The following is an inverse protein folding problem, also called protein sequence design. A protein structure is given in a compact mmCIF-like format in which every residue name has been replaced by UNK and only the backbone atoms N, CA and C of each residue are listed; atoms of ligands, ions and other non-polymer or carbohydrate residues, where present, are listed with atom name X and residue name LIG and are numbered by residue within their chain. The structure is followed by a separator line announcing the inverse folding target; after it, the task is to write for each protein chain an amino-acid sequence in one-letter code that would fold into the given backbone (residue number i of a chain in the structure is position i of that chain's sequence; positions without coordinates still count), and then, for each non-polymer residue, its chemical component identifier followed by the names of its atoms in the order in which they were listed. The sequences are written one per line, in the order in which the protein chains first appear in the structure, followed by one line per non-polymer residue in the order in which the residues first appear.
data_IF_217676231883
#
_entry.id   IF_217676231883
#
_cell.length_a   1.000
_cell.length_b   1.000
_cell.length_c   1.000
_cell.angle_alpha   90.00
_cell.angle_beta   90.00
_cell.angle_gamma   90.00
#
_symmetry.space_group_name_H-M   'P 1'
#
loop_
_entity.id
_entity.type
_entity.pdbx_description
1 polymer ?
#
# COMPACT_ATOMS: atom_id res chain seq x y z
N UNK A 1 39.70 26.22 -7.63
CA UNK A 1 39.25 26.63 -6.40
C UNK A 1 37.47 26.11 -6.34
N UNK A 2 37.66 25.10 -5.52
CA UNK A 2 36.06 24.83 -5.33
C UNK A 2 35.20 26.09 -4.86
N UNK A 3 34.16 26.11 -5.33
CA UNK A 3 33.01 26.82 -4.80
C UNK A 3 32.41 26.34 -3.58
N UNK A 4 33.10 26.47 -2.16
CA UNK A 4 32.07 26.09 -1.37
C UNK A 4 31.02 26.82 -0.87
N UNK A 5 29.72 26.45 -0.46
CA UNK A 5 28.20 26.99 0.08
C UNK A 5 28.30 26.95 1.48
N UNK A 6 28.03 28.35 1.76
CA UNK A 6 28.16 28.81 3.32
C UNK A 6 26.39 27.30 3.81
N UNK A 7 26.44 27.27 5.15
CA UNK A 7 25.42 26.37 5.41
C UNK A 7 23.76 27.28 5.55
N UNK A 8 24.48 28.99 5.38
CA UNK A 8 23.19 29.81 5.66
C UNK A 8 22.54 30.17 4.35
N UNK A 9 23.91 30.34 3.27
CA UNK A 9 23.33 30.46 1.52
C UNK A 9 22.51 29.37 1.36
N UNK A 10 23.09 28.04 1.76
CA UNK A 10 22.92 26.68 1.21
C UNK A 10 21.02 26.92 1.47
N UNK A 11 20.87 26.73 2.98
CA UNK A 11 19.72 27.05 3.71
C UNK A 11 18.65 27.61 2.94
N UNK A 12 18.94 28.93 2.54
CA UNK A 12 18.62 30.12 2.03
C UNK A 12 17.98 29.59 0.25
N UNK A 13 18.80 28.78 -0.41
CA UNK A 13 18.52 28.77 -1.88
C UNK A 13 17.63 27.24 -2.04
N UNK A 14 17.83 26.45 -1.06
CA UNK A 14 17.18 24.86 -0.84
C UNK A 14 16.01 25.63 -0.72
N UNK A 15 15.61 26.77 0.38
CA UNK A 15 14.23 27.04 0.82
C UNK A 15 13.84 25.99 2.17
N UNK A 16 15.19 25.48 2.66
CA UNK A 16 14.79 24.92 4.25
C UNK A 16 15.53 25.65 5.18
N UNK A 17 15.38 25.17 6.73
CA UNK A 17 15.63 26.11 7.54
C UNK A 17 17.20 25.17 8.06
N UNK A 18 18.72 26.28 8.40
CA UNK A 18 20.00 25.82 8.85
C UNK A 18 19.81 24.84 9.94
N UNK A 19 18.83 24.40 10.83
CA UNK A 19 18.48 23.30 11.62
C UNK A 19 17.80 22.23 10.74
N UNK A 20 17.19 22.34 10.05
CA UNK A 20 16.99 20.80 8.76
C UNK A 20 18.41 20.53 8.01
N UNK A 21 19.28 21.57 7.93
CA UNK A 21 20.79 20.61 7.26
C UNK A 21 21.60 19.98 8.27
N UNK A 22 21.27 20.51 9.43
CA UNK A 22 21.99 20.35 10.93
C UNK A 22 21.46 18.99 11.09
N UNK A 23 19.90 18.91 10.98
CA UNK A 23 19.39 17.82 11.30
C UNK A 23 19.81 16.17 9.97
N UNK A 24 20.09 16.48 9.08
CA UNK A 24 20.36 16.14 8.00
C UNK A 24 22.18 15.28 8.34
N UNK A 25 22.87 16.45 9.26
CA UNK A 25 24.44 16.13 9.32
C UNK A 25 24.29 14.98 9.86
N UNK A 26 23.36 15.69 11.44
CA UNK A 26 23.14 14.36 11.97
C UNK A 26 22.84 13.15 12.15
N UNK A 27 21.92 12.78 11.21
CA UNK A 27 21.32 11.63 10.74
C UNK A 27 22.41 10.87 10.01
N UNK A 28 23.48 11.67 8.86
CA UNK A 28 24.14 11.08 8.23
C UNK A 28 23.56 11.31 6.53
N UNK A 29 22.37 12.00 6.21
CA UNK A 29 21.58 12.25 5.29
C UNK A 29 22.28 12.88 4.12
N UNK A 30 22.70 14.17 4.96
CA UNK A 30 23.70 15.00 4.58
C UNK A 30 24.46 15.71 4.92
N UNK A 31 25.83 15.13 4.86
CA UNK A 31 26.88 16.18 5.82
C UNK A 31 28.36 16.57 4.76
N UNK A 32 28.20 17.96 5.26
CA UNK A 32 29.54 19.22 4.80
C UNK A 32 30.64 18.44 4.85
N UNK A 33 31.09 18.55 3.07
CA UNK A 33 32.53 18.06 2.98
C UNK A 33 33.56 19.03 3.71
N UNK A 34 33.35 20.39 3.92
CA UNK A 34 33.96 21.22 4.13
C UNK A 34 33.75 21.92 5.46
N UNK A 35 34.78 22.61 6.42
CA UNK A 35 34.26 23.87 7.17
C UNK A 35 35.39 24.91 6.54
N UNK A 36 34.70 26.16 6.81
CA UNK A 36 35.42 27.33 6.63
C UNK A 36 36.55 27.64 7.57
N UNK A 37 36.90 28.24 7.29
CA UNK A 37 38.37 28.75 8.64
C UNK A 37 37.95 29.22 9.79
N UNK A 38 36.58 30.30 9.64
CA UNK A 38 35.46 30.76 11.13
C UNK A 38 35.16 29.23 11.49
N UNK A 39 34.72 28.55 11.21
CA UNK A 39 34.36 27.25 12.13
C UNK A 39 32.86 26.60 11.02
N UNK A 40 32.14 27.25 10.13
CA UNK A 40 31.07 27.12 9.53
C UNK A 40 31.08 26.24 8.55
N UNK A 41 29.86 25.43 8.58
CA UNK A 41 29.38 24.22 7.23
C UNK A 41 29.51 24.53 6.40
N UNK A 42 30.50 24.30 5.30
CA UNK A 42 30.44 24.74 4.14
C UNK A 42 30.45 23.27 3.39
N UNK A 43 29.58 23.79 1.70
CA UNK A 43 29.31 22.57 1.10
C UNK A 43 29.82 22.19 -0.32
N UNK A 44 30.09 21.45 -0.65
CA UNK A 44 31.03 21.47 -1.90
C UNK A 44 29.31 20.95 -3.13
N UNK A 45 29.76 21.12 -4.86
CA UNK A 45 29.08 20.89 -5.59
C UNK A 45 28.50 19.69 -5.50
N UNK A 46 29.20 18.77 -4.82
CA UNK A 46 28.12 17.26 -5.08
C UNK A 46 27.76 17.30 -3.52
N UNK A 47 27.49 18.02 -2.43
CA UNK A 47 26.89 17.68 -1.48
C UNK A 47 25.39 18.67 -1.79
N UNK A 48 25.91 19.56 -2.72
CA UNK A 48 24.87 20.56 -3.27
C UNK A 48 23.81 19.30 -3.73
N UNK A 49 24.31 18.72 -5.03
CA UNK A 49 23.37 16.92 -5.34
C UNK A 49 22.86 16.75 -4.79
N UNK A 50 23.68 16.03 -3.92
CA UNK A 50 22.71 15.32 -3.22
C UNK A 50 21.55 15.43 -2.58
N UNK A 51 22.30 17.13 -1.82
CA UNK A 51 20.30 17.95 -1.26
C UNK A 51 19.97 18.13 -2.18
N UNK A 52 20.04 18.36 -3.90
CA UNK A 52 18.52 18.63 -4.39
C UNK A 52 17.95 16.81 -4.35
N UNK A 53 18.64 16.24 -4.83
CA UNK A 53 18.01 14.73 -4.57
C UNK A 53 17.17 14.54 -3.55
N UNK A 54 17.80 14.52 -2.51
CA UNK A 54 17.09 14.53 -1.15
C UNK A 54 15.61 15.42 -1.02
N UNK A 55 15.85 16.66 -1.43
CA UNK A 55 14.74 17.42 -1.07
C UNK A 55 13.53 17.18 -2.11
N UNK A 56 14.28 16.54 -3.40
CA UNK A 56 13.05 16.32 -5.03
C UNK A 56 12.47 14.87 -3.97
N UNK A 57 13.45 13.67 -3.30
CA UNK A 57 12.30 12.88 -2.67
C UNK A 57 11.37 13.46 -1.78
N UNK A 58 11.77 14.59 -0.59
CA UNK A 58 10.80 14.59 0.68
C UNK A 58 9.94 15.33 -0.01
N UNK A 59 9.79 16.45 -1.03
CA UNK A 59 8.68 17.03 -1.82
C UNK A 59 8.03 15.82 -2.75
N UNK A 60 8.43 14.48 -2.78
CA UNK A 60 7.16 13.17 -3.19
C UNK A 60 6.75 12.24 -1.54
N UNK A 61 6.79 12.78 -0.83
CA UNK A 61 6.33 12.14 0.73
C UNK A 61 7.28 11.48 1.34
N UNK A 62 8.73 10.95 0.59
CA UNK A 62 9.62 10.32 0.85
C UNK A 62 9.87 10.49 2.39
N UNK A 63 10.64 9.15 3.38
CA UNK A 63 10.60 9.35 4.92
C UNK A 63 12.75 9.27 4.73
N UNK A 64 13.17 10.26 5.65
CA UNK A 64 14.69 10.23 5.57
C UNK A 64 15.42 9.10 5.45
N UNK A 65 14.73 7.92 5.88
CA UNK A 65 15.82 6.93 6.09
C UNK A 65 15.35 5.97 4.62
N UNK A 66 13.98 6.16 3.77
CA UNK A 66 13.97 5.78 2.55
C UNK A 66 14.95 6.24 1.41
N UNK A 67 14.71 7.99 1.81
CA UNK A 67 15.79 8.92 0.30
C UNK A 67 17.13 8.54 0.91
N UNK A 68 17.91 8.15 2.12
CA UNK A 68 18.84 7.81 2.42
C UNK A 68 19.49 6.24 1.71
N UNK A 69 18.75 5.43 1.55
CA UNK A 69 18.91 4.28 0.93
C UNK A 69 18.80 4.50 -0.80
N UNK A 70 17.71 5.57 -0.94
CA UNK A 70 17.98 5.49 -2.41
C UNK A 70 19.18 6.31 -3.10
N UNK A 71 19.42 7.57 -2.33
CA UNK A 71 20.84 8.19 -2.81
C UNK A 71 21.66 7.41 -2.06
N UNK A 72 22.19 6.81 -1.65
CA UNK A 72 23.33 5.67 -1.29
C UNK A 72 23.45 4.61 -1.97
N UNK A 73 22.90 4.40 -2.91
CA UNK A 73 22.66 3.00 -4.04
C UNK A 73 24.03 3.05 -4.95
N UNK A 74 25.11 2.71 -4.60
CA UNK A 74 26.16 2.27 -5.20
C UNK A 74 26.30 2.14 -6.69
N UNK A 75 25.36 1.40 -7.12
CA UNK A 75 24.41 0.90 -8.38
C UNK A 75 23.94 2.03 -9.43
N UNK A 76 23.53 2.90 -8.88
CA UNK A 76 22.20 3.70 -9.21
C UNK A 76 23.45 5.07 -9.75
N UNK A 77 23.19 5.00 -11.14
CA UNK A 77 24.21 6.64 -11.77
C UNK A 77 23.51 7.83 -11.94
N UNK A 78 23.81 9.05 -11.43
CA UNK A 78 22.95 10.32 -11.18
C UNK A 78 21.93 10.55 -12.06
N UNK A 79 22.33 10.00 -13.61
CA UNK A 79 21.31 10.01 -14.67
C UNK A 79 19.97 8.78 -14.43
N UNK A 80 20.19 7.90 -14.19
CA UNK A 80 18.96 7.19 -13.60
C UNK A 80 18.69 7.46 -12.15
N UNK A 81 18.94 8.38 -11.52
CA UNK A 81 18.05 9.16 -10.14
C UNK A 81 17.49 10.47 -10.95
N UNK A 82 17.95 11.22 -11.94
CA UNK A 82 17.07 11.98 -12.28
C UNK A 82 15.81 11.47 -13.47
N UNK A 83 16.46 10.23 -13.34
CA UNK A 83 15.09 9.52 -14.57
C UNK A 83 14.31 9.04 -13.91
N UNK A 84 14.52 8.11 -12.86
CA UNK A 84 13.24 7.72 -11.53
C UNK A 84 12.67 9.36 -11.17
N UNK A 85 13.10 10.00 -10.62
CA UNK A 85 12.63 11.19 -9.92
C UNK A 85 11.77 12.14 -10.84
N UNK A 86 11.76 11.96 -12.74
CA UNK A 86 11.53 12.81 -13.41
C UNK A 86 10.21 11.62 -14.07
N UNK A 87 10.35 10.74 -13.97
CA UNK A 87 9.04 9.44 -13.73
C UNK A 87 8.44 9.51 -13.00
N UNK A 88 8.60 9.52 -11.66
CA UNK A 88 7.59 10.04 -10.04
C UNK A 88 6.80 11.26 -10.47
N UNK A 89 7.75 12.35 -10.75
CA UNK A 89 7.15 13.34 -11.56
C UNK A 89 6.15 13.56 -12.35
N UNK A 90 6.40 12.86 -13.30
CA UNK A 90 5.64 12.93 -14.57
C UNK A 90 4.48 11.92 -13.96
N UNK A 91 4.17 11.24 -13.17
CA UNK A 91 3.37 9.91 -12.40
C UNK A 91 2.43 11.13 -11.79
N UNK A 92 2.93 12.20 -10.85
CA UNK A 92 2.65 12.86 -10.13
C UNK A 92 1.52 13.83 -11.13
N UNK A 93 2.06 14.16 -11.86
CA UNK A 93 1.47 15.63 -12.94
C UNK A 93 0.69 14.81 -13.43
N UNK A 94 0.62 13.53 -14.02
CA UNK A 94 -0.80 12.78 -14.93
C UNK A 94 -1.65 12.59 -13.69
N UNK A 95 -1.30 11.83 -12.31
CA UNK A 95 -2.41 12.04 -11.60
C UNK A 95 -3.23 13.05 -11.31
N UNK A 96 -2.57 14.20 -11.07
CA UNK A 96 -3.37 15.34 -10.89
C UNK A 96 -3.93 15.80 -11.85
N UNK A 97 -3.50 15.77 -13.94
CA UNK A 97 -4.25 16.14 -14.58
C UNK A 97 -5.64 15.15 -14.57
N UNK A 98 -5.41 14.27 -14.58
CA UNK A 98 -6.72 13.20 -14.40
C UNK A 98 -7.45 13.43 -13.55
N UNK A 99 -6.73 13.69 -12.43
CA UNK A 99 -8.11 14.51 -10.56
C UNK A 99 -8.57 15.81 -11.23
N UNK A 100 -7.91 16.77 -12.10
CA UNK A 100 -8.60 17.65 -12.70
C UNK A 100 -9.97 17.63 -13.98
N UNK A 101 -9.22 16.52 -14.89
CA UNK A 101 -10.28 16.03 -15.75
C UNK A 101 -11.56 15.75 -15.04
N UNK A 102 -11.33 14.85 -14.00
CA UNK A 102 -12.77 14.14 -12.92
C UNK A 102 -13.16 15.25 -12.39
N UNK A 103 -12.62 16.36 -12.07
CA UNK A 103 -13.33 17.55 -11.41
C UNK A 103 -14.14 18.42 -12.54
N UNK A 104 -13.35 18.10 -13.74
CA UNK A 104 -13.92 19.16 -14.87
C UNK A 104 -15.51 18.40 -15.40
N UNK A 105 -15.23 17.11 -15.37
CA UNK A 105 -16.29 16.43 -15.59
C UNK A 105 -17.38 16.15 -14.46
N UNK A 106 -16.73 16.38 -13.24
CA UNK A 106 -18.49 16.76 -12.84
C UNK A 106 -19.08 17.81 -12.46
N UNK A 107 -18.10 18.90 -13.02
CA UNK A 107 -18.40 20.49 -12.73
C UNK A 107 -19.25 20.37 -13.96
N UNK A 108 -19.03 20.06 -15.22
CA UNK A 108 -19.79 19.81 -16.30
C UNK A 108 -21.28 18.71 -15.98
N UNK A 109 -21.05 18.29 -15.29
CA UNK A 109 -22.82 17.37 -15.26
C UNK A 109 -23.15 17.82 -14.51
N UNK A 110 -22.80 18.59 -13.17
CA UNK A 110 -23.60 19.64 -12.32
C UNK A 110 -24.26 20.63 -13.05
N UNK A 111 -23.78 21.56 -14.32
CA UNK A 111 -23.71 22.42 -14.58
C UNK A 111 -24.88 22.39 -15.82
N UNK A 112 -24.63 20.99 -16.28
CA UNK A 112 -26.36 20.33 -16.81
C UNK A 112 -27.20 19.51 -16.29
N UNK A 113 -27.60 20.17 -14.71
CA UNK A 113 -28.43 19.91 -13.94
C UNK A 113 -28.65 18.27 -13.63
N UNK A 114 -27.39 17.21 -13.74
CA UNK A 114 -27.00 15.77 -13.73
C UNK A 114 -26.46 15.65 -12.73
N UNK A 115 -27.58 14.87 -11.47
CA UNK A 115 -26.52 14.34 -10.65
C UNK A 115 -25.86 13.36 -10.82
N UNK A 116 -24.59 12.82 -10.70
CA UNK A 116 -23.77 12.12 -10.48
C UNK A 116 -24.13 11.08 -9.59
N UNK A 117 -24.17 9.72 -9.22
CA UNK A 117 -24.41 9.08 -8.20
C UNK A 117 -22.84 9.31 -7.05
N UNK A 118 -23.15 9.02 -5.78
CA UNK A 118 -22.13 8.54 -4.59
C UNK A 118 -21.38 7.44 -5.47
N UNK A 119 -21.88 6.28 -6.00
CA UNK A 119 -21.21 5.53 -5.75
C UNK A 119 -19.86 5.54 -6.93
N UNK A 120 -20.46 6.47 -8.17
CA UNK A 120 -19.79 6.98 -9.11
C UNK A 120 -18.64 8.07 -8.94
N UNK A 121 -18.99 8.52 -7.88
CA UNK A 121 -18.26 9.93 -7.24
C UNK A 121 -17.13 8.52 -6.96
N UNK A 122 -17.42 7.88 -5.86
CA UNK A 122 -16.37 7.39 -5.09
C UNK A 122 -15.29 6.19 -6.02
N UNK A 123 -15.94 5.61 -7.01
CA UNK A 123 -15.38 5.12 -8.02
C UNK A 123 -14.29 5.38 -8.45
N UNK A 124 -14.34 6.52 -9.13
CA UNK A 124 -13.67 7.42 -9.62
C UNK A 124 -12.50 8.22 -8.88
N UNK A 125 -12.49 8.42 -7.70
CA UNK A 125 -11.36 8.85 -6.76
C UNK A 125 -11.16 7.37 -6.27
N UNK A 126 -11.84 6.61 -5.65
CA UNK A 126 -11.12 5.35 -5.02
C UNK A 126 -10.13 4.39 -5.78
N UNK A 127 -9.66 4.64 -7.18
CA UNK A 127 -8.76 4.08 -7.56
C UNK A 127 -7.35 4.67 -7.67
N UNK A 128 -7.54 5.97 -7.42
CA UNK A 128 -5.97 7.25 -7.39
C UNK A 128 -6.03 7.01 -5.54
N UNK A 129 -6.92 6.74 -5.03
CA UNK A 129 -6.32 6.50 -3.55
C UNK A 129 -5.59 5.29 -3.70
N UNK A 130 -5.38 4.48 -4.30
CA UNK A 130 -4.97 3.30 -4.05
C UNK A 130 -3.55 3.82 -4.80
N UNK A 131 -3.10 4.44 -5.65
CA UNK A 131 -1.99 4.77 -6.34
C UNK A 131 -1.15 5.79 -5.60
N UNK A 132 -1.84 6.54 -4.13
CA UNK A 132 -1.15 7.74 -3.55
C UNK A 132 -0.58 6.42 -2.43
N UNK A 133 -1.41 5.48 -1.84
CA UNK A 133 -1.41 4.41 -0.40
C UNK A 133 -0.20 3.73 -0.88
N UNK A 134 -0.23 3.09 -2.30
CA UNK A 134 0.79 2.25 -2.89
C UNK A 134 2.38 2.04 -2.40
N UNK A 135 2.85 3.78 -2.51
CA UNK A 135 3.92 3.93 -2.17
C UNK A 135 4.57 3.80 -1.34
N UNK A 136 3.85 3.76 -0.10
CA UNK A 136 4.05 3.26 1.68
C UNK A 136 4.06 1.50 1.67
N UNK A 137 3.39 0.89 0.66
CA UNK A 137 3.33 -0.15 1.23
C UNK A 137 4.49 -1.40 1.09
N UNK A 138 5.32 -1.16 0.82
CA UNK A 138 6.58 -1.69 0.63
C UNK A 138 7.48 -1.60 2.58
N UNK A 139 6.77 -0.05 3.09
CA UNK A 139 7.17 -0.99 4.45
C UNK A 139 6.80 -1.44 5.68
N UNK A 140 5.95 -2.18 5.47
CA UNK A 140 5.50 -2.96 5.90
C UNK A 140 4.96 -4.45 5.69
N UNK A 141 4.28 -4.26 4.19
CA UNK A 141 3.74 -5.21 3.36
C UNK A 141 5.23 -6.00 2.96
N UNK A 142 4.85 -7.33 3.39
CA UNK A 142 5.66 -8.71 2.97
C UNK A 142 4.91 -10.11 2.92
N UNK A 143 5.62 -11.19 2.52
CA UNK A 143 5.02 -12.12 2.55
C UNK A 143 4.90 -12.47 3.75
N UNK A 144 3.98 -13.33 4.57
CA UNK A 144 3.73 -14.53 5.40
C UNK A 144 3.78 -15.29 5.55
N UNK A 145 5.18 -16.38 5.39
CA UNK A 145 4.98 -17.32 5.33
C UNK A 145 3.79 -18.50 5.43
N UNK A 146 3.15 -18.48 6.51
CA UNK A 146 2.40 -19.21 7.15
C UNK A 146 1.10 -19.08 5.55
N UNK A 147 0.73 -18.15 5.76
CA UNK A 147 -0.66 -17.72 5.34
C UNK A 147 -0.01 -17.78 3.39
N UNK A 148 0.65 -17.63 2.83
CA UNK A 148 1.23 -17.80 1.68
C UNK A 148 1.12 -19.76 1.06
N UNK A 149 1.57 -20.34 2.33
CA UNK A 149 1.67 -21.63 2.38
C UNK A 149 0.06 -22.17 2.32
N UNK A 150 -0.89 -21.75 3.11
CA UNK A 150 -1.93 -22.10 2.60
C UNK A 150 -2.72 -21.83 1.43
N UNK A 151 -2.13 -20.34 0.95
CA UNK A 151 -2.34 -19.94 -0.01
C UNK A 151 -1.83 -20.54 -1.37
N UNK A 152 -0.46 -21.58 -1.43
CA UNK A 152 -0.03 -22.14 -2.46
C UNK A 152 -0.15 -23.71 -2.26
N UNK A 153 -0.64 -24.46 -1.09
CA UNK A 153 -1.18 -25.76 -1.03
C UNK A 153 -2.67 -25.78 -1.91
N UNK A 154 -3.45 -24.56 -1.74
CA UNK A 154 -4.89 -24.32 -2.14
C UNK A 154 -4.42 -24.44 -3.60
N UNK A 155 -3.29 -23.86 -4.27
CA UNK A 155 -3.18 -23.96 -5.88
C UNK A 155 -3.23 -25.29 -6.43
N UNK A 156 -2.80 -26.28 -5.49
CA UNK A 156 -2.40 -27.71 -5.71
C UNK A 156 -1.35 -27.52 -6.74
N UNK A 157 -1.72 -28.45 -7.80
CA UNK A 157 -0.62 -28.84 -8.80
C UNK A 157 -0.78 -28.21 -9.50
N UNK A 158 -0.87 -27.28 -9.73
CA UNK A 158 -1.44 -25.93 -10.84
C UNK A 158 0.41 -25.30 -11.22
N UNK A 159 0.58 -25.15 -12.17
CA UNK A 159 2.30 -24.79 -13.17
C UNK A 159 1.95 -23.32 -13.54
N UNK A 160 0.68 -23.22 -13.95
CA UNK A 160 0.85 -21.57 -14.48
C UNK A 160 -0.30 -20.96 -13.68
N UNK A 161 0.38 -19.92 -13.42
CA UNK A 161 -0.71 -19.24 -12.47
C UNK A 161 -0.86 -17.75 -12.28
N UNK A 162 -2.14 -17.67 -12.70
CA UNK A 162 -2.49 -15.91 -12.86
C UNK A 162 -2.87 -15.16 -11.73
N UNK A 163 -2.03 -14.18 -11.30
CA UNK A 163 -2.11 -13.93 -9.73
C UNK A 163 -2.17 -12.14 -10.31
N UNK A 164 -4.27 -11.86 -9.93
CA UNK A 164 -4.96 -10.66 -10.09
C UNK A 164 -4.67 -9.99 -8.99
N UNK A 165 -4.57 -8.29 -9.39
CA UNK A 165 -4.08 -7.72 -8.80
C UNK A 165 -3.15 -8.06 -7.73
N UNK A 166 -2.13 -8.10 -8.64
CA UNK A 166 -0.93 -8.71 -8.14
C UNK A 166 0.21 -7.72 -6.97
N UNK A 167 -0.36 -6.31 -6.82
CA UNK A 167 0.40 -5.33 -6.14
C UNK A 167 1.92 -5.21 -6.84
N UNK A 168 2.87 -5.41 -5.27
CA UNK A 168 4.25 -5.41 -5.60
C UNK A 168 4.66 -7.07 -5.91
N UNK A 169 3.72 -7.55 -6.15
CA UNK A 169 3.60 -9.33 -6.08
C UNK A 169 4.42 -9.94 -5.08
N UNK A 170 4.13 -9.74 -3.52
CA UNK A 170 4.39 -10.36 -1.96
C UNK A 170 4.37 -12.02 -1.99
N UNK A 171 2.83 -12.32 -2.66
CA UNK A 171 2.28 -13.71 -2.37
C UNK A 171 2.48 -14.49 -3.84
N UNK A 172 3.60 -14.21 -4.65
CA UNK A 172 3.72 -15.15 -6.27
C UNK A 172 4.22 -16.10 -5.78
N UNK A 173 4.00 -17.79 -5.71
CA UNK A 173 4.70 -19.03 -5.31
C UNK A 173 5.96 -18.74 -6.38
N UNK A 174 7.22 -19.37 -5.34
CA UNK A 174 8.60 -18.99 -6.27
C UNK A 174 8.62 -20.48 -7.10
N UNK A 175 7.73 -21.18 -7.34
CA UNK A 175 7.90 -22.67 -8.14
C UNK A 175 6.92 -22.79 -9.06
N UNK A 176 6.12 -21.34 -9.39
CA UNK A 176 5.05 -22.26 -10.47
C UNK A 176 5.53 -20.76 -11.53
N UNK A 177 4.95 -21.08 -12.39
CA UNK A 177 5.10 -19.86 -14.04
C UNK A 177 4.26 -18.90 -13.65
N UNK A 178 4.28 -17.89 -13.09
CA UNK A 178 3.22 -16.78 -12.05
C UNK A 178 3.08 -15.84 -13.61
N UNK A 179 1.69 -14.92 -13.94
CA UNK A 179 1.83 -14.44 -14.44
C UNK A 179 0.63 -13.15 -13.66
N UNK A 180 1.40 -12.22 -13.76
CA UNK A 180 0.76 -10.73 -12.73
C UNK A 180 0.17 -9.77 -13.59
N UNK A 181 -1.07 -9.72 -12.90
CA UNK A 181 -1.99 -8.08 -13.58
C UNK A 181 -2.13 -7.25 -12.27
N UNK A 182 -1.73 -6.31 -12.50
CA UNK A 182 -2.17 -4.97 -11.76
C UNK A 182 -1.82 -3.55 -12.20
N UNK A 183 -3.46 -2.92 -12.13
CA UNK A 183 -3.63 -1.91 -12.91
C UNK A 183 -2.82 -0.59 -12.83
N UNK A 184 -2.40 -0.44 -11.72
CA UNK A 184 -1.40 0.43 -10.99
C UNK A 184 -0.01 0.57 -11.61
N UNK A 185 0.11 1.71 -12.30
CA UNK A 185 1.55 1.68 -12.68
C UNK A 185 2.74 1.66 -11.29
N UNK A 186 2.45 2.34 -10.67
CA UNK A 186 3.37 2.96 -9.11
C UNK A 186 3.32 1.26 -8.48
N UNK A 187 2.36 0.31 -8.36
CA UNK A 187 2.61 -0.98 -7.90
C UNK A 187 3.34 -1.84 -8.67
N UNK A 188 2.99 -1.65 -10.17
CA UNK A 188 4.30 -2.50 -11.18
C UNK A 188 5.70 -2.25 -11.04
N UNK A 189 5.86 -0.31 -11.01
CA UNK A 189 7.61 -0.29 -10.55
C UNK A 189 7.85 -0.64 -9.73
N UNK A 190 7.22 -0.93 -8.29
CA UNK A 190 7.44 -1.29 -7.19
C UNK A 190 7.80 -2.59 -7.12
N UNK A 191 7.61 -3.66 -7.90
CA UNK A 191 8.10 -5.03 -8.37
C UNK A 191 9.09 -5.41 -8.02
N UNK A 192 9.82 -5.83 -7.14
CA UNK A 192 11.07 -6.37 -7.25
C UNK A 192 11.97 -7.01 -8.25
N UNK A 193 12.94 -7.01 -8.67
CA UNK A 193 13.76 -7.63 -9.44
C UNK A 193 13.42 -9.09 -9.68
N UNK A 194 13.12 -10.09 -10.53
CA UNK A 194 13.24 -11.35 -10.68
C UNK A 194 11.67 -11.59 -10.57
N UNK A 195 10.41 -10.68 -10.10
CA UNK A 195 9.03 -10.85 -9.67
C UNK A 195 8.35 -11.29 -10.58
N UNK A 196 7.56 -11.81 -11.38
CA UNK A 196 6.52 -12.32 -12.42
C UNK A 196 6.61 -11.04 -13.12
N UNK A 197 6.54 -11.61 -14.90
CA UNK A 197 5.33 -10.48 -15.94
C UNK A 197 4.45 -10.39 -14.85
N UNK A 198 4.24 -9.07 -15.46
CA UNK A 198 2.98 -7.68 -14.95
C UNK A 198 2.38 -7.44 -16.24
N UNK A 199 0.85 -7.76 -16.31
CA UNK A 199 0.31 -7.07 -17.31
C UNK A 199 -0.77 -6.20 -17.01
N UNK A 200 -0.61 -4.42 -17.49
CA UNK A 200 -1.60 -3.98 -17.55
C UNK A 200 -3.32 -4.08 -17.23
N UNK A 201 -3.79 -4.49 -16.60
CA UNK A 201 -5.26 -4.52 -16.90
C UNK A 201 -6.12 -4.80 -15.61
N UNK A 202 -7.54 -4.50 -15.22
CA UNK A 202 -8.16 -4.69 -14.89
C UNK A 202 -9.01 -6.01 -14.41
N UNK A 203 -9.00 -6.65 -13.06
CA UNK A 203 -9.49 -7.62 -12.73
C UNK A 203 -11.24 -8.14 -13.53
N UNK A 204 -11.86 -7.37 -14.19
CA UNK A 204 -12.82 -7.13 -14.67
C UNK A 204 -12.96 -7.47 -16.29
N UNK A 205 -12.33 -7.19 -16.62
CA UNK A 205 -11.18 -7.29 -18.13
C UNK A 205 -10.35 -8.13 -17.98
N UNK A 206 -10.15 -9.35 -18.47
CA UNK A 206 -8.67 -9.72 -17.64
C UNK A 206 -8.33 -10.19 -19.75
N UNK A 207 -7.39 -9.82 -20.12
CA UNK A 207 -6.63 -10.27 -21.82
C UNK A 207 -6.09 -11.36 -22.05
N UNK A 208 -6.93 -12.44 -21.42
CA UNK A 208 -6.57 -13.60 -21.59
C UNK A 208 -7.75 -14.63 -21.86
N UNK A 209 -7.35 -15.36 -22.83
CA UNK A 209 -8.40 -16.61 -23.59
C UNK A 209 -8.99 -17.48 -22.38
N UNK A 210 -10.19 -18.05 -22.34
CA UNK A 210 -10.56 -18.91 -21.43
C UNK A 210 -9.38 -20.45 -20.81
N UNK A 211 -9.48 -20.67 -19.70
CA UNK A 211 -8.90 -21.70 -19.43
C UNK A 211 -7.20 -21.67 -19.80
N UNK A 212 -6.96 -20.21 -19.93
CA UNK A 212 -4.93 -19.97 -20.55
C UNK A 212 -4.34 -21.09 -19.06
N UNK A 213 -4.81 -20.73 -18.34
CA UNK A 213 -4.21 -20.95 -16.52
C UNK A 213 -4.52 -22.05 -16.25
N UNK A 214 -3.55 -22.83 -15.05
CA UNK A 214 -4.24 -24.00 -14.56
C UNK A 214 -4.96 -23.78 -13.17
N UNK A 215 -4.48 -21.82 -12.88
CA UNK A 215 -5.19 -21.71 -11.39
C UNK A 215 -5.18 -19.93 -11.79
N UNK A 216 -6.03 -19.11 -11.40
CA UNK A 216 -6.14 -18.04 -10.93
C UNK A 216 -5.99 -17.81 -9.34
N UNK A 217 -5.56 -16.95 -8.59
CA UNK A 217 -4.94 -16.27 -7.59
C UNK A 217 -5.34 -14.63 -7.30
N UNK A 218 -5.75 -14.23 -6.44
CA UNK A 218 -5.83 -13.00 -5.45
C UNK A 218 -5.99 -12.98 -4.27
N UNK A 219 -5.24 -11.91 -3.93
CA UNK A 219 -4.98 -12.05 -2.95
C UNK A 219 -4.95 -9.96 -2.12
N UNK A 220 -5.92 -10.33 -1.01
CA UNK A 220 -6.43 -9.25 -0.63
C UNK A 220 -6.26 -8.18 -1.31
N UNK A 221 -7.15 -8.19 -2.04
CA UNK A 221 -7.09 -7.25 -3.49
C UNK A 221 -8.66 -6.93 -4.08
N UNK A 222 -9.00 -8.08 -3.68
CA UNK A 222 -11.40 -8.27 -4.41
C UNK A 222 -11.49 -6.63 -3.85
N UNK A 223 -11.52 -6.25 -2.59
CA UNK A 223 -12.16 -4.98 -2.32
C UNK A 223 -11.84 -3.57 -2.75
N UNK A 224 -11.10 -3.67 -3.79
CA UNK A 224 -10.64 -2.85 -4.66
C UNK A 224 -10.62 -2.67 -6.14
N UNK A 225 -11.60 -3.97 -6.59
CA UNK A 225 -11.97 -4.04 -7.59
C UNK A 225 -13.15 -3.32 -8.17
N UNK A 226 -13.18 -2.61 -9.10
CA UNK A 226 -14.71 -1.89 -9.79
C UNK A 226 -16.04 -2.40 -9.61
N UNK A 227 -15.34 -3.76 -9.96
CA UNK A 227 -16.58 -4.62 -9.95
C UNK A 227 -16.26 -6.32 -9.11
N UNK A 228 -16.15 -6.36 -7.72
CA UNK A 228 -15.56 -7.79 -7.66
C UNK A 228 -16.54 -8.92 -7.93
N UNK A 229 -17.77 -9.16 -8.55
CA UNK A 229 -18.31 -10.30 -8.76
C UNK A 229 -17.80 -10.23 -10.33
N UNK A 230 -17.84 -9.71 -11.21
CA UNK A 230 -17.04 -9.74 -12.35
C UNK A 230 -15.82 -9.98 -12.57
N UNK A 231 -14.67 -9.45 -11.67
CA UNK A 231 -13.11 -9.61 -11.41
C UNK A 231 -13.22 -11.10 -11.18
N UNK A 232 -14.33 -11.81 -10.26
CA UNK A 232 -14.25 -13.11 -9.67
C UNK A 232 -14.42 -14.09 -10.95
N UNK A 233 -15.38 -13.76 -12.06
CA UNK A 233 -16.30 -14.52 -12.89
C UNK A 233 -14.77 -14.70 -14.01
N UNK A 234 -14.42 -13.37 -13.71
CA UNK A 234 -13.32 -13.14 -14.89
C UNK A 234 -11.83 -14.67 -14.23
N UNK A 235 -12.02 -14.22 -12.93
CA UNK A 235 -10.85 -15.16 -12.97
C UNK A 235 -11.45 -17.36 -13.16
N UNK A 236 -12.58 -17.23 -12.55
CA UNK A 236 -13.19 -18.14 -13.25
C UNK A 236 -12.78 -18.69 -14.93
N UNK A 237 -13.22 -17.52 -15.62
CA UNK A 237 -13.40 -17.59 -17.06
C UNK A 237 -11.91 -18.38 -17.28
N UNK A 238 -10.79 -17.25 -17.30
CA UNK A 238 -9.25 -17.93 -17.42
C UNK A 238 -8.93 -18.67 -16.82
N UNK A 239 -9.17 -19.70 -15.86
CA UNK A 239 -8.65 -20.70 -15.20
C UNK A 239 -9.35 -21.84 -14.88
N UNK A 240 -8.61 -22.99 -14.64
CA UNK A 240 -9.13 -23.94 -14.08
C UNK A 240 -9.72 -24.09 -12.27
N UNK A 241 -8.69 -23.47 -11.77
CA UNK A 241 -8.69 -23.33 -10.34
C UNK A 241 -9.04 -22.22 -9.98
N UNK A 242 -9.60 -21.77 -8.97
CA UNK A 242 -9.46 -20.37 -8.50
C UNK A 242 -9.17 -20.13 -6.25
N UNK A 243 -8.08 -19.40 -6.49
CA UNK A 243 -8.07 -19.07 -5.13
C UNK A 243 -7.57 -17.57 -4.64
N UNK A 244 -8.72 -17.43 -3.97
CA UNK A 244 -8.97 -16.37 -3.05
C UNK A 244 -8.65 -16.09 -1.89
N UNK A 245 -7.57 -14.81 -1.42
CA UNK A 245 -7.79 -14.74 -0.08
C UNK A 245 -8.64 -13.24 0.09
N UNK A 246 -9.32 -13.50 0.79
CA UNK A 246 -9.98 -12.57 1.47
C UNK A 246 -10.56 -12.14 2.52
N UNK A 247 -11.35 -10.85 2.62
CA UNK A 247 -12.40 -10.70 4.46
C UNK A 247 -13.52 -11.08 3.72
N UNK A 248 -14.31 -11.35 4.72
CA UNK A 248 -15.72 -11.62 5.34
C UNK A 248 -16.51 -10.12 5.84
N UNK A 249 -16.76 -9.28 5.08
CA UNK A 249 -17.62 -8.34 5.39
C UNK A 249 -18.30 -8.37 6.76
N UNK A 250 -19.31 -9.53 7.13
CA UNK A 250 -19.96 -8.79 8.22
C UNK A 250 -19.42 -9.47 9.38
N UNK A 251 -18.36 -9.86 9.24
CA UNK A 251 -17.38 -10.27 10.68
C UNK A 251 -16.36 -9.16 11.02
N UNK A 252 -16.70 -7.71 10.31
CA UNK A 252 -15.69 -6.99 10.36
C UNK A 252 -15.33 -6.79 11.83
N UNK A 253 -16.61 -6.84 13.00
CA UNK A 253 -16.26 -6.54 14.06
C UNK A 253 -15.82 -7.59 15.13
N UNK A 254 -15.52 -8.70 14.53
CA UNK A 254 -14.18 -9.51 15.08
C UNK A 254 -13.07 -9.11 15.18
N UNK A 255 -12.80 -8.04 14.55
CA UNK A 255 -10.69 -7.05 15.30
C UNK A 255 -11.83 -5.96 16.29
N UNK A 256 -11.13 -6.17 17.32
CA UNK A 256 -11.23 -4.87 18.08
C UNK A 256 -10.75 -3.86 17.74
N UNK A 257 -9.96 -3.50 16.91
CA UNK A 257 -9.84 -1.74 16.18
C UNK A 257 -11.07 -1.22 15.81
N UNK A 258 -11.80 -2.21 14.63
CA UNK A 258 -13.22 -2.18 14.02
C UNK A 258 -14.31 -1.65 15.31
N UNK A 259 -14.29 -2.45 15.97
CA UNK A 259 -15.67 -2.84 17.11
C UNK A 259 -15.35 -1.30 17.99
N UNK A 260 -13.76 -1.20 18.32
CA UNK A 260 -14.31 -0.38 19.48
C UNK A 260 -13.24 1.46 19.38
N UNK A 261 -12.71 1.42 17.65
CA UNK A 261 -11.92 2.63 17.61
C UNK A 261 -12.67 3.02 16.55
N UNK A 262 -12.69 2.37 15.16
CA UNK A 262 -13.11 2.58 14.12
C UNK A 262 -14.53 2.61 13.63
N UNK A 263 -15.37 2.61 14.17
CA UNK A 263 -16.82 2.75 13.71
C UNK A 263 -17.42 3.09 12.31
N UNK A 264 -16.53 3.88 11.47
CA UNK A 264 -16.51 4.21 10.21
C UNK A 264 -16.36 3.33 9.02
N UNK A 265 -15.41 1.83 9.64
CA UNK A 265 -15.39 0.85 8.73
C UNK A 265 -16.46 0.18 8.60
N UNK A 266 -17.75 0.27 9.24
CA UNK A 266 -18.76 0.03 8.56
C UNK A 266 -19.12 0.29 7.43
N UNK A 267 -19.61 1.87 7.67
CA UNK A 267 -19.49 2.17 6.48
C UNK A 267 -18.78 2.48 5.15
N UNK A 268 -17.04 1.52 5.17
CA UNK A 268 -16.56 1.26 4.10
C UNK A 268 -16.80 -0.12 3.40
N UNK A 269 -17.88 -1.29 3.81
CA UNK A 269 -18.47 -2.24 3.72
C UNK A 269 -19.54 -2.45 3.44
N UNK A 270 -20.26 -1.87 3.83
CA UNK A 270 -21.72 -1.42 3.62
C UNK A 270 -21.66 -1.52 2.29
N UNK A 271 -22.92 -2.07 1.73
CA UNK A 271 -23.14 -2.13 0.11
C UNK A 271 -22.15 -3.18 -0.83
N UNK A 272 -20.67 -3.75 -0.10
CA UNK A 272 -20.29 -4.81 -0.33
C UNK A 272 -20.96 -6.25 -0.95
N UNK A 273 -20.41 -6.99 -1.36
CA UNK A 273 -20.67 -8.38 -2.01
C UNK A 273 -20.57 -9.02 -0.30
N UNK A 274 -21.63 -9.55 -0.09
CA UNK A 274 -21.72 -10.68 0.94
C UNK A 274 -20.40 -11.92 0.30
N UNK A 275 -20.24 -12.48 1.39
CA UNK A 275 -19.41 -14.01 1.44
C UNK A 275 -19.64 -14.95 0.37
N UNK A 276 -21.01 -15.12 0.68
CA UNK A 276 -21.90 -15.95 -0.47
C UNK A 276 -21.75 -15.98 -1.53
N UNK A 277 -21.92 -14.73 -2.01
CA UNK A 277 -22.23 -14.22 -3.38
C UNK A 277 -20.79 -14.35 -4.30
N UNK A 278 -19.42 -14.42 -3.37
CA UNK A 278 -17.81 -13.99 -3.78
C UNK A 278 -17.63 -16.11 -3.96
N UNK A 279 -18.18 -16.74 -2.67
CA UNK A 279 -18.67 -18.36 -3.77
C UNK A 279 -19.35 -18.68 -4.46
N UNK A 280 -20.14 -18.15 -4.47
CA UNK A 280 -20.84 -17.92 -6.10
C UNK A 280 -20.37 -17.70 -7.09
N UNK A 281 -19.32 -16.94 -6.76
CA UNK A 281 -19.13 -15.91 -8.05
C UNK A 281 -17.95 -16.94 -8.69
N UNK A 282 -17.26 -17.54 -7.78
CA UNK A 282 -16.40 -18.60 -8.30
C UNK A 282 -16.45 -20.31 -8.27
N UNK A 283 -17.97 -20.23 -7.76
CA UNK A 283 -18.26 -21.83 -7.74
C UNK A 283 -17.69 -22.63 -6.40
N UNK A 284 -17.17 -21.85 -5.46
CA UNK A 284 -16.06 -22.84 -4.39
C UNK A 284 -16.75 -22.63 -3.04
N UNK A 285 -15.75 -22.69 -2.12
CA UNK A 285 -16.17 -22.60 -0.69
C UNK A 285 -15.26 -21.50 -0.44
N UNK A 286 -15.75 -21.41 1.31
CA UNK A 286 -15.12 -20.41 1.84
C UNK A 286 -14.29 -21.26 3.34
N UNK A 287 -12.81 -20.87 3.97
CA UNK A 287 -12.17 -21.79 4.86
C UNK A 287 -11.80 -20.44 5.64
N UNK A 288 -12.06 -20.11 7.09
CA UNK A 288 -11.24 -19.59 7.91
C UNK A 288 -9.72 -19.86 8.14
N UNK A 289 -8.83 -18.52 7.53
CA UNK A 289 -8.04 -18.13 7.56
C UNK A 289 -7.67 -17.26 9.03
N UNK A 290 -6.88 -18.09 10.02
CA UNK A 290 -6.56 -17.41 11.52
C UNK A 290 -5.51 -16.58 11.06
N UNK A 291 -5.02 -15.29 11.27
CA UNK A 291 -3.85 -14.37 11.33
C UNK A 291 -3.07 -14.61 12.67
N UNK A 292 -1.71 -15.01 12.25
CA UNK A 292 -0.88 -15.09 13.43
C UNK A 292 -0.63 -14.26 13.97
N UNK A 293 -0.16 -14.45 15.37
CA UNK A 293 0.08 -12.92 16.40
C UNK A 293 1.16 -12.09 16.03
N UNK A 294 2.29 -12.90 15.03
CA UNK A 294 3.38 -12.41 14.62
C UNK A 294 3.94 -12.39 13.16
N UNK A 295 2.33 -11.93 12.75
CA UNK A 295 2.20 -12.30 11.03
C UNK A 295 3.42 -11.00 10.92
N UNK A 296 3.72 -11.34 10.15
CA UNK A 296 4.78 -10.72 8.86
C UNK A 296 4.82 -9.88 7.86
N UNK A 297 3.26 -9.80 7.72
CA UNK A 297 2.49 -9.02 6.25
C UNK A 297 1.76 -8.22 7.09
N UNK A 298 2.16 -6.52 7.14
CA UNK A 298 1.44 -5.66 8.02
C UNK A 298 0.05 -4.96 7.37
N UNK A 299 -0.79 -6.48 6.85
CA UNK A 299 -1.80 -5.91 6.90
C UNK A 299 -3.13 -5.31 7.80
N UNK A 300 -3.94 -4.89 7.59
CA UNK A 300 -4.93 -4.28 8.29
C UNK A 300 -4.95 -5.15 9.23
N UNK A 301 -5.29 -6.08 9.74
CA UNK A 301 -5.69 -7.55 11.06
C UNK A 301 -4.23 -7.80 11.27
N UNK A 302 -2.97 -7.16 11.16
CA UNK A 302 -1.62 -8.28 11.15
C UNK A 302 -1.04 -7.81 12.59
N UNK A 303 -1.53 -6.71 13.34
CA UNK A 303 -0.92 -6.50 14.59
C UNK A 303 -1.99 -6.78 15.86
N UNK A 304 -2.99 -7.51 15.66
CA UNK A 304 -4.37 -7.79 16.28
C UNK A 304 -4.07 -7.93 18.15
N UNK A 305 -2.36 -8.79 18.45
CA UNK A 305 -2.43 -9.06 19.55
C UNK A 305 -1.01 -7.75 19.74
N UNK A 306 -0.13 -7.00 18.74
CA UNK A 306 0.12 -5.86 19.02
C UNK A 306 -0.32 -4.44 18.65
N UNK A 307 -0.71 -4.07 19.52
CA UNK A 307 -2.02 -2.96 19.49
C UNK A 307 -1.24 -1.34 19.13
N UNK A 308 -0.25 -1.47 20.16
CA UNK A 308 1.05 -0.46 19.71
C UNK A 308 1.53 0.10 18.66
N UNK A 309 1.27 -1.34 17.12
CA UNK A 309 1.85 -1.08 16.38
C UNK A 309 1.38 -0.06 15.36
N UNK A 310 -0.51 0.04 15.77
CA UNK A 310 -1.29 1.07 15.35
C UNK A 310 -1.33 2.53 15.83
N UNK A 311 -0.18 2.49 16.66
CA UNK A 311 0.09 4.17 17.31
C UNK A 311 1.22 4.74 16.35
N UNK A 312 2.41 3.93 15.10
CA UNK A 312 2.64 4.29 14.24
C UNK A 312 2.28 4.91 13.00
N UNK A 313 3.01 5.94 13.05
CA UNK A 313 2.40 6.48 11.41
C UNK A 313 2.37 5.54 10.29
N UNK A 314 3.90 4.85 10.54
CA UNK A 314 4.33 4.23 9.06
C UNK A 314 3.20 2.90 8.85
N UNK A 315 2.78 2.29 9.97
CA UNK A 315 1.95 1.31 10.03
C UNK A 315 0.58 1.75 9.18
N UNK A 316 0.27 2.72 10.36
CA UNK A 316 -0.68 3.33 9.41
C UNK A 316 -0.83 3.61 7.77
N UNK A 317 -0.11 4.22 7.62
CA UNK A 317 0.29 4.35 5.69
C UNK A 317 0.31 3.43 5.35
N UNK A 318 0.57 2.59 5.43
CA UNK A 318 0.90 1.42 4.39
C UNK A 318 -0.29 0.29 4.59
N UNK A 319 -1.40 0.64 4.97
CA UNK A 319 -3.09 0.60 5.07
C UNK A 319 -4.12 1.25 4.54
N UNK A 320 -4.68 0.48 3.42
CA UNK A 320 -5.46 1.90 2.80
C UNK A 320 -7.42 2.08 3.80
N UNK A 321 -7.31 1.12 4.80
CA UNK A 321 -8.58 1.67 5.94
C UNK A 321 -8.24 2.95 6.17
N UNK A 322 -6.89 3.99 6.62
CA UNK A 322 -6.81 4.71 7.54
C UNK A 322 -6.74 5.79 6.78
N UNK A 323 -6.17 5.51 5.02
CA UNK A 323 -7.01 6.70 4.78
C UNK A 323 -8.34 6.72 4.16
N UNK A 324 -8.82 5.18 3.76
CA UNK A 324 -10.26 5.42 3.56
C UNK A 324 -11.55 6.02 4.64
N UNK A 325 -10.97 5.88 5.68
CA UNK A 325 -11.71 6.61 7.69
C UNK A 325 -11.57 7.85 7.72
N UNK A 326 -10.36 8.71 6.82
CA UNK A 326 -10.12 10.26 6.81
C UNK A 326 -9.17 10.00 7.91
N UNK A 327 -8.80 11.15 8.13
CA UNK A 327 -7.72 11.90 9.47
C UNK A 327 -8.33 11.86 10.72
N UNK A 328 -9.70 12.37 10.21
CA UNK A 328 -10.63 12.98 11.65
C UNK A 328 -10.54 11.46 12.61
N UNK A 329 -10.94 10.53 11.69
CA UNK A 329 -11.47 9.17 12.48
C UNK A 329 -10.00 8.01 13.01
N UNK A 330 -9.07 9.01 11.99
CA UNK A 330 -7.54 8.63 12.38
C UNK A 330 -7.31 8.66 13.82
N UNK A 331 -7.11 10.31 13.53
CA UNK A 331 -6.63 11.11 15.08
C UNK A 331 -7.53 10.73 16.27
N UNK A 332 -9.05 10.58 15.86
CA UNK A 332 -9.72 10.17 17.19
C UNK A 332 -8.99 8.70 17.98
N UNK A 333 -9.19 7.74 16.91
CA UNK A 333 -8.69 6.32 16.95
C UNK A 333 -7.21 6.22 17.93
N UNK A 334 -6.35 7.04 16.86
CA UNK A 334 -5.08 6.89 17.64
C UNK A 334 -5.12 7.46 19.33
N UNK A 335 -5.54 8.91 19.44
CA UNK A 335 -5.98 9.11 20.35
C UNK A 335 -6.23 8.29 21.81
N UNK A 336 -7.50 7.56 21.19
CA UNK A 336 -8.32 6.53 22.23
C UNK A 336 -7.28 5.66 22.04
N UNK A 337 -6.80 5.41 21.48
CA UNK A 337 -5.88 3.66 21.50
C UNK A 337 -4.84 3.78 22.81
N UNK A 338 -3.90 5.52 22.41
CA UNK A 338 -3.09 5.47 23.20
C UNK A 338 -3.36 5.24 24.55
N UNK A 339 -4.65 6.39 25.04
CA UNK A 339 -5.21 6.31 26.17
C UNK A 339 -5.65 4.95 27.14
N UNK A 340 -6.27 4.37 26.19
CA UNK A 340 -6.90 2.71 26.77
C UNK A 340 -5.50 1.85 26.75
N UNK A 341 -4.37 1.95 26.02
CA UNK A 341 -3.26 1.65 26.61
C UNK A 341 -2.37 2.33 27.28
N UNK A 342 -2.34 2.72 27.71
CA UNK A 342 -1.59 3.57 28.96
C UNK A 342 -2.52 3.30 30.22
N UNK A 343 -3.87 3.05 29.91
CA UNK A 343 -4.54 2.81 31.53
C UNK A 343 -4.70 1.71 31.68
N UNK A 344 -4.47 0.40 30.68
CA UNK A 344 -4.71 -1.02 30.50
C UNK A 344 -5.96 -1.50 30.65
N UNK A 345 -6.93 -0.58 29.96
CA UNK A 345 -8.55 -0.93 29.21
C UNK A 345 -8.24 -1.65 28.24
N UNK A 346 -7.47 -1.53 27.42
CA UNK A 346 -7.36 -2.40 25.93
C UNK A 346 -7.14 -3.74 27.01
N UNK A 347 -6.29 -3.93 27.19
CA UNK A 347 -5.37 -5.91 27.89
C UNK A 347 -6.84 -6.08 28.64
N UNK A 348 -7.45 -5.52 29.80
CA UNK A 348 -8.57 -5.89 30.10
C UNK A 348 -9.83 -5.92 29.36
N UNK A 349 -10.42 -5.60 28.38
CA UNK A 349 -10.86 -5.64 26.66
C UNK A 349 -10.68 -6.90 26.42
N UNK A 350 -9.66 -6.91 25.92
CA UNK A 350 -9.05 -8.04 24.87
C UNK A 350 -8.17 -8.95 25.67
N UNK A 351 -8.77 -9.89 26.60
CA UNK A 351 -7.52 -10.46 27.62
C UNK A 351 -7.68 -12.00 26.78
N UNK A 352 -8.88 -12.13 26.16
CA UNK A 352 -8.75 -13.71 25.58
C UNK A 352 -8.28 -13.76 24.43
N UNK A 353 -7.98 -12.23 23.90
CA UNK A 353 -6.66 -12.57 22.74
C UNK A 353 -5.07 -12.54 23.05
N UNK A 354 -5.01 -12.72 24.26
CA UNK A 354 -3.54 -12.30 24.87
C UNK A 354 -2.84 -13.97 25.13
N UNK A 355 -3.47 -15.20 24.96
CA UNK A 355 -2.85 -16.34 24.83
C UNK A 355 -2.91 -16.99 23.37
N UNK A 356 -3.79 -16.20 22.79
CA UNK A 356 -3.48 -16.98 20.96
C UNK A 356 -2.51 -16.76 20.09
N UNK A 357 -2.32 -17.88 19.72
CA UNK A 357 -1.00 -17.92 18.78
C UNK A 357 -1.88 -17.53 17.48
N UNK A 358 -2.83 -17.30 16.80
CA UNK A 358 -3.54 -17.32 15.94
C UNK A 358 -4.99 -17.33 16.24
N UNK A 359 -5.95 -15.48 15.86
CA UNK A 359 -6.83 -15.49 15.49
C UNK A 359 -7.76 -15.42 14.35
N UNK A 360 -9.27 -15.66 14.32
CA UNK A 360 -10.13 -15.39 13.18
C UNK A 360 -10.62 -14.14 13.28
N UNK A 361 -9.85 -13.20 12.97
CA UNK A 361 -10.79 -11.73 12.60
C UNK A 361 -11.33 -11.80 11.56
N UNK A 362 -12.08 -12.79 10.50
CA UNK A 362 -13.04 -12.63 9.53
C UNK A 362 -12.20 -12.61 8.24
N UNK A 363 -10.95 -13.16 8.34
CA UNK A 363 -10.04 -13.47 7.40
C UNK A 363 -10.69 -14.72 6.50
N UNK A 364 -10.75 -15.17 4.96
CA UNK A 364 -11.05 -16.19 4.46
C UNK A 364 -10.35 -16.25 3.03
N UNK A 365 -9.99 -17.60 3.04
CA UNK A 365 -9.48 -18.40 1.83
C UNK A 365 -10.70 -18.89 0.74
N UNK A 366 -11.03 -18.69 -0.41
CA UNK A 366 -12.15 -19.16 -0.73
C UNK A 366 -10.92 -20.33 -1.63
N UNK A 367 -11.91 -21.30 -2.47
CA UNK A 367 -11.14 -22.24 -3.10
C UNK A 367 -12.43 -22.80 -3.99
N UNK A 368 -12.72 -23.20 -5.32
CA UNK A 368 -12.82 -23.48 -6.59
C UNK A 368 -12.19 -24.52 -7.38
#
# INVERSE_FOLDING_TARGET
MEEHLTVGHVAELAGVTVRTLHHYDEIGLLQPSTRTPAGYRAYSADDVERLREVLAYRRLGFGLREIADLVDDPTTDAVAHLRRLRGLLVDQRDRAAAMVTAIDRELEARAMGIRTTPEEQLRVFGARLYDTIGSAYPATRRTEPRIAARIWAALGDARTVLNVGAGTGSYEPPDRDVTAVEPSAVMRALRPAGAAPCVAASADSLPFEDQSFDAAMAVSTVHHWPDPIAGLRELRRVARRVVVFTYDAASHQRFWLNRDYLPEFAGLVVGGPALDDLTRAIGGRAEPLPVPWDCADGFFEAYWRRPEAYLDEHVRRAVSVWTRVGPQAEQRAVRKLHADLSSGVWAERNADLAELDAADLGLRLLVA
#
